data_IF_258479982284
#
_entry.id   IF_258479982284
#
_cell.length_a   1.000
_cell.length_b   1.000
_cell.length_c   1.000
_cell.angle_alpha   90.00
_cell.angle_beta   90.00
_cell.angle_gamma   90.00
#
_symmetry.space_group_name_H-M   'P 1'
#
loop_
_entity.id
_entity.type
_entity.pdbx_description
1 polymer ?
#
# COMPACT_ATOMS: atom_id res chain seq x y z
N UNK A 1 -16.67 25.75 -13.36
CA UNK A 1 -16.88 24.91 -11.87
C UNK A 1 -16.08 24.57 -10.99
N UNK A 2 -14.75 24.94 -10.81
CA UNK A 2 -13.54 25.35 -9.99
C UNK A 2 -13.53 26.24 -9.21
N UNK A 3 -14.57 27.28 -8.75
CA UNK A 3 -14.07 28.53 -8.25
C UNK A 3 -15.19 28.19 -6.87
N UNK A 4 -14.58 28.24 -6.03
CA UNK A 4 -15.24 28.35 -4.22
C UNK A 4 -15.15 27.02 -3.59
N UNK A 5 -14.39 27.03 -2.47
CA UNK A 5 -14.14 25.61 -1.69
C UNK A 5 -15.63 25.29 -0.93
N UNK A 6 -16.75 25.69 -1.16
CA UNK A 6 -17.98 24.62 -0.75
C UNK A 6 -18.39 23.30 -0.79
N UNK A 7 -17.61 22.73 -1.61
CA UNK A 7 -18.15 21.21 -1.90
C UNK A 7 -17.31 20.39 -0.53
N UNK A 8 -15.93 20.90 0.13
CA UNK A 8 -15.79 20.46 1.48
C UNK A 8 -16.31 20.93 2.85
N UNK A 9 -17.49 21.56 2.46
CA UNK A 9 -18.38 22.21 3.90
C UNK A 9 -19.60 21.47 3.47
N UNK A 10 -20.01 21.01 2.02
CA UNK A 10 -21.24 20.12 1.85
C UNK A 10 -21.24 18.81 2.60
N UNK A 11 -22.15 18.63 4.06
CA UNK A 11 -22.24 17.15 4.45
C UNK A 11 -22.64 15.83 3.25
N UNK A 12 -23.40 16.63 2.58
CA UNK A 12 -24.00 15.50 1.40
C UNK A 12 -22.61 15.12 0.48
N UNK A 13 -21.98 15.94 0.22
CA UNK A 13 -21.17 15.55 -0.92
C UNK A 13 -19.50 14.48 0.26
N UNK A 14 -19.54 15.16 1.17
CA UNK A 14 -18.22 13.89 2.32
C UNK A 14 -18.97 13.27 2.36
N UNK A 15 -20.13 13.11 2.45
CA UNK A 15 -20.71 11.72 2.95
C UNK A 15 -20.95 10.96 2.07
N UNK A 16 -20.84 11.35 0.11
CA UNK A 16 -20.67 10.40 -0.35
C UNK A 16 -19.29 10.05 -0.45
N UNK A 17 -18.82 10.95 -0.69
CA UNK A 17 -17.33 10.82 -0.43
C UNK A 17 -17.14 9.08 0.35
N UNK A 18 -17.75 9.52 1.71
CA UNK A 18 -17.13 8.13 2.80
C UNK A 18 -17.72 7.14 1.82
N UNK A 19 -18.78 7.20 1.40
CA UNK A 19 -19.81 6.03 0.90
C UNK A 19 -19.13 5.28 0.17
N UNK A 20 -18.40 5.78 -0.87
CA UNK A 20 -17.26 5.67 -2.14
C UNK A 20 -16.08 4.55 -2.03
N UNK A 21 -15.68 4.89 -0.21
CA UNK A 21 -14.59 3.81 0.05
C UNK A 21 -14.99 2.60 -0.66
N UNK A 22 -15.63 1.74 -0.52
CA UNK A 22 -16.02 0.16 -0.56
C UNK A 22 -15.90 0.43 -2.16
N UNK A 23 -16.34 1.30 -3.55
CA UNK A 23 -16.35 1.07 -4.45
C UNK A 23 -15.53 0.69 -5.19
N UNK A 24 -13.89 1.03 -4.84
CA UNK A 24 -12.78 1.02 -6.12
C UNK A 24 -12.67 -0.76 -5.80
N UNK A 25 -12.90 -1.23 -4.40
CA UNK A 25 -13.06 -3.00 -4.40
C UNK A 25 -14.20 -3.53 -4.98
N UNK A 26 -14.95 -3.05 -4.88
CA UNK A 26 -16.20 -3.81 -5.90
C UNK A 26 -16.23 -3.75 -7.44
N UNK A 27 -15.64 -2.49 -7.93
CA UNK A 27 -14.72 -2.64 -9.34
C UNK A 27 -14.14 -3.00 -9.67
N UNK A 28 -12.73 -3.35 -8.72
CA UNK A 28 -12.09 -4.93 -8.91
C UNK A 28 -12.28 -5.86 -9.42
N UNK A 29 -13.13 -6.70 -8.52
CA UNK A 29 -13.44 -7.88 -7.97
C UNK A 29 -14.60 -7.72 -9.63
N UNK A 30 -15.59 -6.41 -9.80
CA UNK A 30 -16.76 -6.78 -11.22
C UNK A 30 -15.78 -7.18 -12.42
N UNK A 31 -14.64 -6.38 -12.23
CA UNK A 31 -13.51 -6.84 -13.74
C UNK A 31 -12.69 -8.12 -13.78
N UNK A 32 -12.67 -8.37 -12.68
CA UNK A 32 -11.91 -9.70 -12.87
C UNK A 32 -13.02 -10.73 -12.94
N UNK A 33 -14.56 -10.71 -12.31
CA UNK A 33 -15.07 -11.67 -12.35
C UNK A 33 -16.06 -11.65 -14.18
N UNK A 34 -15.67 -10.50 -14.74
CA UNK A 34 -16.05 -10.32 -16.32
C UNK A 34 -15.14 -10.54 -17.25
N UNK A 35 -13.75 -10.78 -16.68
CA UNK A 35 -12.74 -11.34 -17.54
C UNK A 35 -13.06 -13.03 -17.61
N UNK A 36 -12.76 -13.51 -16.41
CA UNK A 36 -13.53 -14.82 -16.26
C UNK A 36 -14.64 -15.55 -16.27
N UNK A 37 -15.88 -14.91 -16.05
CA UNK A 37 -17.01 -15.00 -16.60
C UNK A 37 -16.91 -15.42 -18.36
N UNK A 38 -16.53 -14.02 -18.84
CA UNK A 38 -16.55 -14.09 -20.00
C UNK A 38 -15.73 -14.84 -21.16
N UNK A 39 -15.34 -15.83 -20.85
CA UNK A 39 -14.43 -16.91 -21.01
C UNK A 39 -15.22 -18.28 -21.23
N UNK A 40 -16.23 -18.65 -20.63
CA UNK A 40 -17.07 -19.62 -19.62
C UNK A 40 -17.69 -20.17 -21.39
N UNK A 41 -18.29 -20.82 -21.97
CA UNK A 41 -17.51 -22.42 -21.58
C UNK A 41 -15.99 -23.21 -21.78
N UNK A 42 -15.55 -22.39 -21.85
CA UNK A 42 -14.04 -23.00 -22.41
C UNK A 42 -12.96 -22.67 -21.25
N UNK A 43 -12.19 -23.72 -20.84
CA UNK A 43 -11.35 -23.75 -19.90
C UNK A 43 -10.01 -23.26 -20.77
N UNK A 44 -9.75 -24.07 -21.91
CA UNK A 44 -8.96 -23.86 -23.10
C UNK A 44 -10.07 -23.60 -24.14
N UNK A 45 -9.68 -22.63 -24.69
CA UNK A 45 -10.38 -22.29 -26.49
C UNK A 45 -10.14 -23.32 -27.42
N UNK A 46 -11.47 -24.12 -28.25
CA UNK A 46 -11.34 -25.20 -28.85
C UNK A 46 -10.38 -26.34 -28.61
N UNK A 47 -10.03 -26.51 -27.11
CA UNK A 47 -9.37 -27.83 -26.96
C UNK A 47 -10.37 -28.52 -25.57
N UNK A 48 -10.59 -27.49 -24.93
CA UNK A 48 -11.23 -28.46 -23.41
C UNK A 48 -11.97 -27.45 -22.99
N UNK A 49 -13.38 -27.94 -22.79
CA UNK A 49 -14.41 -27.32 -22.06
C UNK A 49 -14.36 -27.46 -20.48
N UNK A 50 -15.16 -26.40 -19.68
CA UNK A 50 -14.99 -26.54 -18.44
C UNK A 50 -15.80 -27.10 -17.94
N UNK A 51 -16.89 -28.05 -18.25
CA UNK A 51 -17.67 -29.22 -17.78
C UNK A 51 -16.77 -30.25 -17.41
N UNK A 52 -15.93 -30.51 -19.20
CA UNK A 52 -15.08 -31.80 -18.87
C UNK A 52 -13.75 -31.55 -18.28
N UNK A 53 -13.11 -30.61 -17.24
CA UNK A 53 -12.37 -30.54 -16.75
C UNK A 53 -12.51 -31.25 -15.40
N UNK A 54 -13.61 -31.75 -14.92
CA UNK A 54 -14.26 -31.54 -13.62
C UNK A 54 -13.28 -32.99 -13.44
N UNK A 55 -12.62 -33.27 -12.28
CA UNK A 55 -11.92 -34.72 -11.98
C UNK A 55 -13.04 -35.49 -11.34
N UNK A 56 -13.39 -36.95 -12.34
CA UNK A 56 -14.56 -37.50 -11.63
C UNK A 56 -14.44 -38.57 -10.25
N UNK A 57 -13.22 -38.58 -9.55
CA UNK A 57 -13.07 -39.68 -8.45
C UNK A 57 -13.72 -38.68 -6.96
N UNK A 58 -13.45 -37.45 -6.98
CA UNK A 58 -13.92 -36.86 -6.03
C UNK A 58 -15.51 -36.49 -6.22
N UNK A 59 -15.55 -37.19 -4.27
CA UNK A 59 -17.54 -36.56 -4.44
C UNK A 59 -17.45 -35.24 -3.94
N UNK A 60 -19.03 -34.84 -4.18
CA UNK A 60 -19.41 -33.47 -3.77
C UNK A 60 -19.00 -33.14 -2.13
N UNK A 61 -19.03 -34.04 -1.43
CA UNK A 61 -18.84 -34.41 0.02
C UNK A 61 -17.66 -34.09 0.38
N UNK A 62 -16.56 -34.26 -0.15
CA UNK A 62 -14.66 -33.79 -0.25
C UNK A 62 -14.86 -32.32 -0.73
N UNK A 63 -15.41 -31.73 -1.49
CA UNK A 63 -15.45 -31.07 -2.73
C UNK A 63 -15.89 -29.15 -1.47
N UNK A 64 -17.43 -29.18 -1.08
CA UNK A 64 -17.98 -28.87 -0.49
C UNK A 64 -17.24 -28.58 1.00
N UNK A 65 -16.72 -29.39 1.89
CA UNK A 65 -15.88 -29.50 3.10
C UNK A 65 -14.36 -28.82 2.88
N UNK A 66 -14.04 -28.84 1.77
CA UNK A 66 -12.87 -27.94 1.36
C UNK A 66 -12.92 -27.16 1.30
N UNK A 67 -14.10 -26.76 0.42
CA UNK A 67 -14.40 -24.95 0.02
C UNK A 67 -14.60 -24.21 0.94
N UNK A 68 -15.24 -24.95 2.21
CA UNK A 68 -16.13 -24.29 3.36
C UNK A 68 -14.68 -24.49 4.30
N UNK A 69 -13.83 -25.32 4.50
CA UNK A 69 -12.19 -24.48 5.07
C UNK A 69 -11.94 -23.63 4.65
N UNK A 70 -11.50 -23.66 3.31
CA UNK A 70 -11.05 -22.21 2.42
C UNK A 70 -11.69 -21.13 2.99
N UNK A 71 -13.12 -20.83 3.06
CA UNK A 71 -14.26 -20.18 3.40
C UNK A 71 -14.09 -19.17 4.39
N UNK A 72 -14.14 -20.28 5.25
CA UNK A 72 -13.52 -20.10 6.93
C UNK A 72 -12.65 -19.55 6.96
N UNK A 73 -11.13 -19.61 6.69
CA UNK A 73 -9.92 -19.68 6.55
C UNK A 73 -9.51 -18.03 6.28
N UNK A 74 -10.50 -17.77 4.63
CA UNK A 74 -9.99 -16.41 4.08
C UNK A 74 -10.84 -15.46 5.00
N UNK A 75 -12.09 -15.81 5.55
CA UNK A 75 -13.02 -15.20 6.40
C UNK A 75 -12.24 -14.67 7.59
N UNK A 76 -11.64 -15.68 8.46
CA UNK A 76 -10.60 -15.17 9.75
C UNK A 76 -9.49 -14.68 9.65
N UNK A 77 -8.55 -14.78 8.22
CA UNK A 77 -7.66 -13.89 7.78
C UNK A 77 -7.94 -12.29 7.65
N UNK A 78 -8.79 -12.61 6.67
CA UNK A 78 -9.40 -11.23 6.50
C UNK A 78 -10.26 -10.46 6.86
N UNK A 79 -10.69 -11.23 8.13
CA UNK A 79 -11.46 -10.30 9.46
C UNK A 79 -10.35 -9.68 10.21
N UNK A 80 -9.40 -10.80 10.20
CA UNK A 80 -8.89 -10.13 11.47
C UNK A 80 -7.85 -8.79 10.58
N UNK A 81 -7.54 -8.75 9.64
CA UNK A 81 -6.94 -8.10 8.76
C UNK A 81 -8.33 -6.56 9.11
N UNK A 82 -9.32 -6.69 8.67
CA UNK A 82 -9.76 -5.83 8.51
C UNK A 82 -10.46 -5.08 9.55
N UNK A 83 -10.20 -6.16 10.75
CA UNK A 83 -10.55 -5.42 11.91
C UNK A 83 -9.25 -4.45 12.73
N UNK A 84 -8.40 -4.69 12.36
CA UNK A 84 -7.02 -4.22 12.32
C UNK A 84 -7.22 -3.04 11.76
N UNK A 85 -7.34 -3.06 10.34
CA UNK A 85 -7.45 -1.56 9.63
C UNK A 85 -8.36 -1.00 10.48
N UNK A 86 -9.82 -1.82 10.51
CA UNK A 86 -10.42 -0.11 11.23
C UNK A 86 -10.07 0.29 12.48
N UNK A 87 -9.31 -0.20 13.63
CA UNK A 87 -8.64 -0.03 14.74
C UNK A 87 -7.55 0.85 14.21
N UNK A 88 -6.76 0.83 13.29
CA UNK A 88 -5.83 1.95 12.55
C UNK A 88 -6.71 3.24 12.35
N UNK A 89 -7.67 2.92 11.73
CA UNK A 89 -8.01 3.79 10.87
C UNK A 89 -8.67 4.62 12.34
N UNK A 90 -9.17 4.01 13.18
CA UNK A 90 -10.04 5.23 14.53
C UNK A 90 -9.17 5.38 15.36
N UNK A 91 -7.59 5.04 15.33
CA UNK A 91 -6.68 5.92 16.13
C UNK A 91 -6.41 7.26 15.89
N UNK A 92 -6.60 7.18 14.60
CA UNK A 92 -6.32 8.77 13.61
C UNK A 92 -4.92 9.35 13.66
N UNK A 93 -4.54 9.81 13.12
CA UNK A 93 -3.04 10.66 12.68
C UNK A 93 -2.86 10.72 14.02
N UNK A 94 -1.24 9.82 14.29
CA UNK A 94 -0.53 10.25 15.50
C UNK A 94 -0.60 11.66 15.73
N UNK A 95 -1.01 12.74 16.62
CA UNK A 95 -0.87 14.26 16.92
C UNK A 95 0.77 14.38 16.70
N UNK A 96 1.08 15.15 15.47
CA UNK A 96 2.22 15.51 15.24
C UNK A 96 3.43 15.96 16.12
N UNK A 97 3.52 15.15 17.25
CA UNK A 97 4.25 15.06 18.28
C UNK A 97 5.46 14.17 17.75
N UNK A 98 5.30 13.04 16.80
CA UNK A 98 6.04 11.66 16.57
C UNK A 98 7.08 12.76 15.44
N UNK A 99 6.20 13.26 14.34
CA UNK A 99 7.82 14.06 13.52
C UNK A 99 8.48 14.95 14.12
N UNK A 100 8.23 15.34 15.33
CA UNK A 100 8.89 16.61 15.83
C UNK A 100 9.97 15.67 17.23
N UNK A 101 9.53 14.35 17.44
CA UNK A 101 10.48 13.23 18.38
C UNK A 101 11.50 13.14 17.32
N UNK A 102 11.50 12.54 16.28
CA UNK A 102 12.59 12.09 15.73
C UNK A 102 13.78 13.03 15.51
N UNK A 103 12.99 14.60 15.35
CA UNK A 103 14.33 16.10 15.02
C UNK A 103 14.95 16.15 16.51
N UNK A 104 13.92 16.04 17.53
CA UNK A 104 14.62 16.45 19.18
C UNK A 104 14.92 15.67 19.88
N UNK A 105 14.96 13.79 19.65
CA UNK A 105 15.87 12.75 20.51
C UNK A 105 17.67 12.76 19.74
N UNK A 106 18.04 14.16 20.61
CA UNK A 106 19.65 14.14 20.99
C UNK A 106 19.88 13.59 22.05
N UNK A 107 20.11 12.40 22.37
CA UNK A 107 20.44 11.47 23.69
C UNK A 107 22.03 12.54 23.91
N UNK A 108 21.58 13.30 24.89
CA UNK A 108 23.19 14.35 25.12
C UNK A 108 24.03 13.12 25.92
N UNK A 109 25.57 13.22 25.48
CA UNK A 109 26.77 12.37 25.60
C UNK A 109 26.93 11.87 26.92
N UNK A 110 26.90 10.57 26.85
CA UNK A 110 27.74 9.84 28.04
C UNK A 110 28.11 8.57 27.55
N UNK A 111 29.16 8.47 26.99
CA UNK A 111 29.37 7.12 26.86
C UNK A 111 29.76 5.70 25.80
N UNK A 112 30.29 6.37 24.74
CA UNK A 112 30.87 5.53 23.81
C UNK A 112 32.06 6.11 22.75
N UNK A 113 33.24 5.70 23.34
CA UNK A 113 34.59 6.39 22.03
C UNK A 113 34.17 5.32 21.62
N UNK A 114 34.45 5.80 20.12
CA UNK A 114 34.73 5.03 18.96
C UNK A 114 33.44 5.26 17.34
N UNK A 115 32.76 6.30 17.59
CA UNK A 115 32.32 6.62 16.19
C UNK A 115 32.50 7.97 15.89
N UNK A 116 33.52 7.56 14.87
CA UNK A 116 33.77 9.25 14.18
C UNK A 116 32.55 9.30 13.33
N UNK A 117 31.95 10.80 13.33
CA UNK A 117 30.70 10.95 13.03
C UNK A 117 31.22 11.02 11.83
N UNK A 118 30.05 10.79 10.77
CA UNK A 118 29.99 10.93 8.91
C UNK A 118 29.91 12.53 8.50
N UNK A 119 30.96 12.97 8.51
CA UNK A 119 30.75 14.41 7.74
C UNK A 119 30.20 14.42 6.68
N UNK A 120 29.19 15.15 7.14
CA UNK A 120 28.19 15.27 5.50
C UNK A 120 28.99 16.03 4.72
N UNK A 121 28.50 15.68 3.23
CA UNK A 121 29.22 15.66 1.82
C UNK A 121 28.31 16.79 1.11
N UNK A 122 27.57 17.76 2.22
CA UNK A 122 27.42 18.79 1.64
C UNK A 122 28.05 20.17 2.04
N UNK A 123 28.81 20.27 2.62
CA UNK A 123 29.83 21.33 3.04
C UNK A 123 30.76 21.84 1.70
N UNK A 124 31.13 20.85 0.58
CA UNK A 124 31.41 21.52 -0.72
C UNK A 124 30.22 22.49 -1.10
N UNK A 125 29.59 23.76 -0.66
CA UNK A 125 29.78 24.89 -1.40
C UNK A 125 30.77 25.82 -2.09
N UNK A 126 30.80 25.45 -3.20
CA UNK A 126 31.75 26.39 -4.19
C UNK A 126 32.10 27.35 -3.94
N UNK A 127 33.60 28.19 -4.05
CA UNK A 127 33.73 29.82 -4.72
C UNK A 127 35.14 30.10 -4.24
N UNK A 128 36.00 29.91 -5.16
CA UNK A 128 37.13 30.83 -5.20
C UNK A 128 37.91 29.95 -6.39
N UNK A 129 37.72 30.34 -7.55
CA UNK A 129 37.84 32.06 -8.30
C UNK A 129 39.43 32.25 -8.16
N UNK A 130 40.21 32.15 -9.22
CA UNK A 130 41.30 33.01 -8.96
C UNK A 130 42.31 32.68 -8.48
N UNK A 131 43.87 32.12 -9.13
CA UNK A 131 44.91 32.82 -9.61
C UNK A 131 45.19 31.71 -10.53
N UNK A 132 45.50 32.20 -11.66
CA UNK A 132 46.66 32.30 -12.68
C UNK A 132 47.84 33.06 -12.16
N UNK A 133 48.93 32.29 -13.14
CA UNK A 133 50.51 32.58 -12.48
C UNK A 133 50.93 31.69 -11.37
N UNK A 134 52.06 30.89 -11.05
CA UNK A 134 53.27 31.12 -11.95
C UNK A 134 54.24 30.25 -11.69
N UNK A 135 55.03 30.13 -13.06
CA UNK A 135 56.59 29.57 -12.92
C UNK A 135 56.93 28.54 -12.80
N UNK A 136 58.35 28.38 -13.27
CA UNK A 136 59.55 27.45 -13.04
C UNK A 136 58.82 25.81 -13.41
N UNK A 137 60.07 25.28 -14.59
CA UNK A 137 60.95 25.52 -15.28
C UNK A 137 61.28 24.15 -15.16
N UNK A 138 62.43 23.84 -16.41
CA UNK A 138 62.94 22.69 -16.96
C UNK A 138 61.90 22.09 -18.07
#
# INVERSE_FOLDING_TARGET
MWRGGRLYVRRGWLATCRAATPIGFVAVLAGWTTTEAGRQPWTVYGLMRTADSVTPSLTTTDVALSLAAYVLCYLAMFGAGFVLLLRLLRLGPPAASAASSACAAEPDAAAVPGRRSARPLSAVSGGAAGTTEQNDAA
#
